data_IF_360794890894
#
_entry.id   IF_360794890894
#
_cell.length_a   1.000
_cell.length_b   1.000
_cell.length_c   1.000
_cell.angle_alpha   90.00
_cell.angle_beta   90.00
_cell.angle_gamma   90.00
#
_symmetry.space_group_name_H-M   'P 1'
#
loop_
_entity.id
_entity.type
_entity.pdbx_description
1 polymer ?
#
# COMPACT_ATOMS: atom_id res chain seq x y z
N UNK A 1 36.45 -27.25 -37.89
CA UNK A 1 36.63 -26.81 -36.94
C UNK A 1 35.62 -26.04 -36.08
N UNK A 2 34.34 -26.74 -36.12
CA UNK A 2 33.55 -25.53 -35.21
C UNK A 2 33.54 -25.10 -33.62
N UNK A 3 33.86 -23.72 -33.19
CA UNK A 3 33.47 -23.00 -32.32
C UNK A 3 32.17 -23.07 -31.57
N UNK A 4 31.86 -23.79 -30.86
CA UNK A 4 30.74 -23.17 -29.92
C UNK A 4 30.50 -22.32 -28.95
N UNK A 5 29.39 -21.01 -28.63
CA UNK A 5 29.94 -19.83 -28.33
C UNK A 5 29.58 -20.54 -26.68
N UNK A 6 29.57 -19.96 -25.58
CA UNK A 6 29.66 -19.94 -24.17
C UNK A 6 28.15 -19.90 -23.56
N UNK A 7 27.25 -20.79 -22.84
CA UNK A 7 26.31 -20.40 -22.48
C UNK A 7 25.83 -19.10 -21.80
N UNK A 8 25.49 -17.97 -22.36
CA UNK A 8 24.83 -17.01 -21.54
C UNK A 8 23.84 -17.09 -20.14
N UNK A 9 25.01 -17.31 -19.05
CA UNK A 9 24.07 -17.15 -17.67
C UNK A 9 22.91 -15.54 -17.36
N UNK A 10 22.50 -15.92 -17.26
CA UNK A 10 20.92 -14.95 -17.12
C UNK A 10 20.97 -14.81 -15.23
N UNK A 11 21.06 -13.63 -15.36
CA UNK A 11 21.50 -13.53 -14.08
C UNK A 11 19.99 -12.81 -13.65
N UNK A 12 19.34 -13.50 -12.66
CA UNK A 12 17.77 -12.76 -12.18
C UNK A 12 18.54 -12.36 -11.23
N UNK A 13 17.67 -10.62 -12.04
CA UNK A 13 17.76 -9.50 -10.98
C UNK A 13 16.63 -9.06 -10.43
N UNK A 14 15.54 -9.30 -10.75
CA UNK A 14 14.24 -9.04 -10.72
C UNK A 14 13.00 -9.36 -9.65
N UNK A 15 13.35 -10.42 -9.11
CA UNK A 15 12.44 -10.94 -8.22
C UNK A 15 12.85 -9.81 -6.40
N UNK A 16 14.18 -9.54 -6.32
CA UNK A 16 14.48 -8.92 -5.29
C UNK A 16 13.26 -7.08 -4.78
N UNK A 17 13.12 -6.25 -6.09
CA UNK A 17 12.98 -4.96 -6.45
C UNK A 17 11.19 -5.34 -6.47
N UNK A 18 10.82 -6.20 -6.82
CA UNK A 18 8.68 -6.95 -6.35
C UNK A 18 8.75 -6.94 -4.92
N UNK A 19 9.64 -8.28 -4.63
CA UNK A 19 9.44 -8.33 -3.39
C UNK A 19 9.46 -6.98 -2.20
N UNK A 20 10.28 -6.23 -2.31
CA UNK A 20 10.51 -4.76 -1.28
C UNK A 20 9.30 -4.04 -1.69
N UNK A 21 8.85 -3.92 -2.95
CA UNK A 21 7.60 -3.42 -3.29
C UNK A 21 6.13 -3.94 -2.39
N UNK A 22 6.29 -5.07 -2.58
CA UNK A 22 5.27 -5.74 -1.94
C UNK A 22 4.93 -5.63 -0.60
N UNK A 23 6.56 -5.84 0.05
CA UNK A 23 6.59 -5.83 1.77
C UNK A 23 6.43 -4.39 2.27
N UNK A 24 6.37 -3.28 1.29
CA UNK A 24 6.82 -2.18 1.31
C UNK A 24 4.66 -2.11 1.19
N UNK A 25 4.36 -2.52 0.41
CA UNK A 25 2.78 -2.26 -0.12
C UNK A 25 2.00 -3.09 1.43
N UNK A 26 2.42 -4.10 1.77
CA UNK A 26 1.88 -5.22 3.05
C UNK A 26 1.92 -4.05 4.29
N UNK A 27 2.90 -3.31 4.54
CA UNK A 27 3.42 -2.72 5.91
C UNK A 27 2.36 -1.47 5.51
N UNK A 28 2.39 -0.81 4.73
CA UNK A 28 1.65 0.47 4.59
C UNK A 28 0.24 -0.05 4.56
N UNK A 29 -0.48 -0.91 3.94
CA UNK A 29 -2.06 -1.12 4.38
C UNK A 29 -1.63 -1.87 5.73
N UNK A 30 -0.96 -2.63 6.55
CA UNK A 30 -1.22 -1.97 7.86
C UNK A 30 -1.52 -1.07 8.55
N UNK A 31 -0.47 -0.31 8.29
CA UNK A 31 -0.07 1.24 8.71
C UNK A 31 -1.94 1.71 8.82
N UNK A 32 -2.25 1.74 7.28
CA UNK A 32 -3.43 2.58 7.28
C UNK A 32 -4.47 1.58 8.02
N UNK A 33 -5.03 0.49 8.12
CA UNK A 33 -5.86 -0.29 8.54
C UNK A 33 -5.50 0.21 10.19
N UNK A 34 -4.08 -0.10 10.66
CA UNK A 34 -4.22 0.56 12.33
C UNK A 34 -4.49 2.05 12.66
N UNK A 35 -4.22 3.15 12.22
CA UNK A 35 -4.93 4.14 12.12
C UNK A 35 -6.08 4.60 11.55
N UNK A 36 -7.38 3.87 10.70
CA UNK A 36 -8.33 4.45 10.53
C UNK A 36 -9.06 3.30 12.16
N UNK A 37 -8.45 1.76 12.70
CA UNK A 37 -9.14 1.59 13.52
C UNK A 37 -9.21 2.05 14.90
N UNK A 38 -8.04 3.16 14.65
CA UNK A 38 -8.19 4.31 16.34
C UNK A 38 -8.94 5.58 16.05
N UNK A 39 -9.40 6.04 14.61
CA UNK A 39 -10.73 6.38 14.51
C UNK A 39 -11.96 6.35 14.43
N UNK A 40 -11.97 4.70 14.60
CA UNK A 40 -13.73 4.12 14.20
C UNK A 40 -14.47 4.54 15.48
N UNK A 41 -15.89 4.85 15.31
CA UNK A 41 -16.37 4.58 14.23
C UNK A 41 -16.56 5.93 13.02
N UNK A 42 -15.37 7.13 13.19
CA UNK A 42 -15.52 7.91 12.33
C UNK A 42 -14.68 7.42 11.29
N UNK A 43 -14.34 8.64 10.26
CA UNK A 43 -13.49 8.74 9.29
C UNK A 43 -12.15 9.59 9.64
N UNK A 44 -11.30 9.53 8.95
CA UNK A 44 -10.02 10.49 9.14
C UNK A 44 -9.14 10.64 7.74
N UNK A 45 -9.09 11.58 6.91
CA UNK A 45 -8.17 11.93 5.70
C UNK A 45 -7.10 11.51 6.11
N UNK A 46 -6.26 10.61 5.07
CA UNK A 46 -5.06 10.22 4.41
C UNK A 46 -4.42 11.04 3.36
N UNK A 47 -3.24 10.99 3.99
CA UNK A 47 -2.08 11.47 2.92
C UNK A 47 -0.70 10.95 2.95
N UNK A 48 -0.10 11.01 2.01
CA UNK A 48 1.69 10.71 1.84
C UNK A 48 2.15 10.92 3.00
N UNK A 49 2.21 12.46 3.27
CA UNK A 49 3.37 13.20 4.25
C UNK A 49 2.29 12.70 5.85
N UNK A 50 1.13 12.71 6.30
CA UNK A 50 0.88 11.71 7.34
C UNK A 50 0.73 10.57 7.58
N UNK A 51 1.41 9.66 6.67
CA UNK A 51 1.90 8.24 6.49
C UNK A 51 3.47 8.23 6.60
N UNK A 52 4.61 9.68 6.69
CA UNK A 52 5.33 9.57 6.57
C UNK A 52 5.95 9.14 5.54
N UNK A 53 5.37 8.64 4.15
CA UNK A 53 5.91 8.32 3.07
C UNK A 53 6.81 9.31 2.35
N UNK A 54 8.03 8.94 1.93
CA UNK A 54 8.99 9.70 0.94
C UNK A 54 8.55 10.33 0.21
N UNK A 55 8.61 11.54 -0.60
CA UNK A 55 7.99 12.40 -0.95
C UNK A 55 8.33 11.56 -2.72
N UNK A 56 7.74 12.37 -3.67
CA UNK A 56 8.06 11.32 -4.85
C UNK A 56 7.31 10.54 -5.42
N UNK A 57 7.07 10.34 -6.61
CA UNK A 57 6.13 9.75 -7.75
C UNK A 57 6.15 7.96 -7.19
N UNK A 58 7.41 7.17 -7.09
CA UNK A 58 7.01 5.72 -6.20
C UNK A 58 6.07 5.54 -4.94
N UNK A 59 6.40 6.54 -3.50
CA UNK A 59 5.76 6.66 -3.06
C UNK A 59 4.51 7.35 -3.39
N UNK A 60 4.08 8.06 -4.29
CA UNK A 60 2.64 8.41 -4.54
C UNK A 60 2.04 7.18 -4.83
N UNK A 61 2.29 6.39 -6.29
CA UNK A 61 2.04 5.62 -6.69
C UNK A 61 1.92 4.12 -5.85
N UNK A 62 2.77 4.27 -4.77
CA UNK A 62 2.50 2.98 -3.49
C UNK A 62 1.25 3.40 -2.75
N UNK A 63 1.28 4.32 -2.30
CA UNK A 63 0.02 4.61 -1.50
C UNK A 63 -1.30 5.05 -2.78
N UNK A 64 -1.66 5.32 -4.11
CA UNK A 64 -2.63 4.77 -4.27
C UNK A 64 -3.28 3.70 -4.18
N UNK A 65 -2.10 2.88 -4.62
CA UNK A 65 -2.18 1.21 -5.01
C UNK A 65 -2.36 0.58 -4.10
N UNK A 66 -1.50 0.66 -2.35
CA UNK A 66 -2.29 0.49 -1.57
C UNK A 66 -4.18 0.98 -0.98
N UNK A 67 -4.33 2.17 -1.36
CA UNK A 67 -6.00 2.58 -0.76
C UNK A 67 -6.77 1.87 -2.14
N UNK A 68 -6.09 1.86 -3.28
CA UNK A 68 -7.02 0.82 -4.32
C UNK A 68 -7.23 -0.88 -3.19
N UNK A 69 -6.24 -0.90 -3.77
CA UNK A 69 -6.41 -2.45 -2.86
C UNK A 69 -7.09 -2.72 -1.59
N UNK A 70 -6.83 -2.05 -0.42
CA UNK A 70 -7.89 -1.91 0.69
C UNK A 70 -9.31 -1.70 -0.10
N UNK A 71 -9.69 -0.84 -0.58
CA UNK A 71 -10.89 -0.70 -1.40
C UNK A 71 -11.34 -1.82 -1.88
N UNK A 72 -10.81 -2.25 -3.12
CA UNK A 72 -11.10 -3.52 -3.87
C UNK A 72 -11.62 -4.73 -2.63
N UNK A 73 -10.94 -4.70 -1.79
CA UNK A 73 -10.81 -6.22 -1.07
C UNK A 73 -11.73 -5.53 -0.02
N UNK A 74 -12.56 -4.46 0.35
CA UNK A 74 -13.90 -4.13 0.98
C UNK A 74 -13.33 -3.96 2.39
N UNK A 75 -12.39 -3.44 2.61
CA UNK A 75 -11.36 -3.22 4.05
C UNK A 75 -11.69 -1.50 4.67
N UNK A 76 -11.98 -0.75 3.06
CA UNK A 76 -11.67 0.16 4.16
C UNK A 76 -13.15 0.52 2.65
N UNK A 77 -13.68 2.11 3.43
CA UNK A 77 -14.33 2.91 2.73
C UNK A 77 -13.76 4.27 2.46
N UNK A 78 -13.76 5.37 1.02
CA UNK A 78 -13.41 6.71 0.91
C UNK A 78 -14.49 7.43 0.44
N UNK A 79 -14.79 8.59 1.40
CA UNK A 79 -15.79 9.36 0.52
C UNK A 79 -14.79 9.80 -0.37
N UNK A 80 -14.19 10.30 -0.48
CA UNK A 80 -13.46 11.08 -2.11
C UNK A 80 -11.72 10.56 -1.98
N UNK A 81 -11.46 10.33 -3.27
CA UNK A 81 -9.91 10.64 -3.57
C UNK A 81 -9.72 11.77 -4.75
N UNK A 82 -8.81 12.86 -4.14
CA UNK A 82 -8.32 14.04 -4.75
C UNK A 82 -6.66 13.62 -5.21
N UNK A 83 -7.15 13.79 -6.66
CA UNK A 83 -5.55 13.79 -7.39
C UNK A 83 -5.15 15.21 -8.17
N UNK A 84 -4.12 15.86 -7.98
CA UNK A 84 -3.58 17.15 -8.81
C UNK A 84 -4.76 18.60 -8.06
N UNK A 85 -4.92 18.38 -7.29
CA UNK A 85 -5.68 19.57 -6.36
C UNK A 85 -4.64 20.01 -5.18
N UNK A 86 -3.48 19.10 -4.78
CA UNK A 86 -2.49 18.48 -3.38
C UNK A 86 -1.48 18.82 -4.85
N UNK A 87 -0.55 18.92 -3.99
CA UNK A 87 1.10 18.60 -4.30
C UNK A 87 1.26 16.90 -4.61
N UNK A 88 0.03 16.12 -3.55
CA UNK A 88 0.57 14.58 -3.37
C UNK A 88 -0.95 14.13 -3.29
N UNK A 89 -1.30 12.77 -3.79
CA UNK A 89 -3.12 12.59 -3.60
C UNK A 89 -2.84 12.55 -2.12
N UNK A 90 -4.24 12.75 -2.03
CA UNK A 90 -5.36 13.02 -0.81
C UNK A 90 -6.68 11.99 -0.67
N UNK A 91 -6.79 11.30 0.18
CA UNK A 91 -8.14 10.66 0.81
C UNK A 91 -8.75 11.49 1.43
N UNK A 92 -10.16 12.11 1.38
CA UNK A 92 -10.59 12.65 2.85
C UNK A 92 -11.81 11.37 3.08
N UNK A 93 -12.06 11.38 4.31
CA UNK A 93 -13.13 10.67 5.06
C UNK A 93 -12.90 9.50 5.14
N UNK A 94 -11.51 8.58 4.56
CA UNK A 94 -11.60 7.33 4.86
C UNK A 94 -11.81 6.68 6.05
N UNK A 95 -12.67 5.85 5.94
CA UNK A 95 -13.09 4.61 7.50
C UNK A 95 -12.80 3.21 7.19
N UNK A 96 -12.48 2.76 8.22
CA UNK A 96 -11.66 0.98 8.15
C UNK A 96 -13.83 0.41 8.20
N UNK A 97 -13.96 -0.69 7.15
CA UNK A 97 -15.15 -1.41 7.12
C UNK A 97 -15.01 -2.53 8.43
N UNK A 98 -16.33 -3.39 8.64
CA UNK A 98 -16.34 -4.54 9.66
C UNK A 98 -15.14 -5.35 9.58
N UNK A 99 -15.14 -5.89 8.12
CA UNK A 99 -14.43 -6.95 7.88
C UNK A 99 -12.54 -6.16 7.94
N UNK A 100 -12.57 -5.03 7.72
CA UNK A 100 -11.28 -4.76 7.64
C UNK A 100 -10.72 -4.65 8.85
N UNK A 101 -11.45 -4.16 10.23
CA UNK A 101 -11.16 -4.94 11.37
C UNK A 101 -11.52 -6.01 12.10
N UNK A 102 -11.67 -7.09 11.64
CA UNK A 102 -11.47 -8.74 11.42
C UNK A 102 -10.49 -8.89 11.32
N UNK A 103 -10.40 -8.33 9.82
CA UNK A 103 -8.91 -8.76 9.01
C UNK A 103 -8.02 -8.37 9.99
N UNK A 104 -7.93 -7.11 11.06
CA UNK A 104 -6.95 -6.27 11.72
C UNK A 104 -6.55 -7.21 13.54
N UNK A 105 -7.80 -7.99 13.64
CA UNK A 105 -8.03 -8.78 14.70
C UNK A 105 -7.20 -9.69 14.29
N UNK A 106 -7.26 -10.42 13.56
CA UNK A 106 -6.38 -11.35 13.06
C UNK A 106 -5.22 -11.42 13.48
N UNK A 107 -4.67 -10.69 12.20
CA UNK A 107 -3.43 -10.21 12.28
C UNK A 107 -2.75 -10.10 13.94
N UNK A 108 -3.15 -9.26 14.67
CA UNK A 108 -3.34 -8.64 15.84
C UNK A 108 -3.07 -10.12 17.08
N UNK A 109 -4.06 -11.10 16.32
CA UNK A 109 -3.67 -12.32 17.16
C UNK A 109 -2.98 -13.43 17.20
N UNK A 110 -2.00 -12.87 16.28
CA UNK A 110 -0.37 -13.81 15.81
C UNK A 110 0.40 -13.40 16.02
N UNK A 111 1.22 -12.06 16.70
CA UNK A 111 2.13 -10.83 17.37
C UNK A 111 1.95 -11.57 18.90
#
# INVERSE_FOLDING_TARGET
>A
MLTSPPPFTVEQTTDDATSLSQDAGFDLAQEILLLLAQSWPGGRSLDPDGLHLPSGDAADRLFLVTIQTLSDHGLLMIDALLLGVHQRPFVLEASITPRGRDLLALLGANG
#
